data_IF_038312308756
#
_entry.id   IF_038312308756
#
_cell.length_a   1.000
_cell.length_b   1.000
_cell.length_c   1.000
_cell.angle_alpha   90.00
_cell.angle_beta   90.00
_cell.angle_gamma   90.00
#
_symmetry.space_group_name_H-M   'P 1'
#
loop_
_entity.id
_entity.type
_entity.pdbx_description
1 polymer ?
#
# COMPACT_ATOMS: atom_id res chain seq x y z
N UNK A 1 15.44 44.97 -15.33
CA UNK A 1 15.00 43.83 -14.19
C UNK A 1 16.10 43.34 -13.85
N UNK A 2 16.09 42.88 -12.40
CA UNK A 2 17.06 42.01 -11.81
C UNK A 2 17.10 40.79 -12.13
N UNK A 3 18.29 40.32 -12.29
CA UNK A 3 18.49 39.02 -12.33
C UNK A 3 18.00 37.96 -11.13
N UNK A 4 17.80 38.40 -10.73
CA UNK A 4 17.43 37.80 -9.07
C UNK A 4 15.27 38.06 -9.10
N UNK A 5 15.58 38.67 -9.46
CA UNK A 5 14.02 38.65 -9.13
C UNK A 5 13.12 37.69 -10.48
N UNK A 6 14.02 37.85 -11.91
CA UNK A 6 13.45 36.91 -12.76
C UNK A 6 14.05 35.33 -12.58
N UNK A 7 14.84 34.94 -11.33
CA UNK A 7 15.46 34.08 -10.89
C UNK A 7 14.34 33.07 -10.21
N UNK A 8 13.67 33.99 -9.03
CA UNK A 8 12.80 34.25 -8.32
C UNK A 8 11.18 33.87 -8.62
N UNK A 9 10.62 34.67 -10.02
CA UNK A 9 9.34 33.83 -10.82
C UNK A 9 9.75 33.00 -11.41
N UNK A 10 10.77 32.42 -12.03
CA UNK A 10 11.07 31.01 -12.29
C UNK A 10 11.10 29.92 -11.27
N UNK A 11 11.72 30.38 -10.24
CA UNK A 11 11.47 29.04 -9.20
C UNK A 11 10.26 29.27 -8.24
N UNK A 12 9.50 29.73 -8.34
CA UNK A 12 8.53 30.70 -6.95
C UNK A 12 7.43 28.69 -7.67
N UNK A 13 7.29 28.98 -8.89
CA UNK A 13 5.67 26.98 -9.07
C UNK A 13 6.32 26.36 -8.77
N UNK A 14 7.63 26.10 -8.93
CA UNK A 14 8.01 24.67 -8.61
C UNK A 14 8.14 24.68 -6.69
N UNK A 15 8.86 25.73 -6.46
CA UNK A 15 9.00 26.11 -4.86
C UNK A 15 7.43 25.56 -4.08
N UNK A 16 6.49 26.84 -4.61
CA UNK A 16 5.46 26.59 -4.53
C UNK A 16 4.38 24.88 -4.24
N UNK A 17 5.05 24.20 -5.77
CA UNK A 17 4.33 22.63 -5.73
C UNK A 17 5.11 21.80 -4.55
N UNK A 18 6.07 22.25 -4.92
CA UNK A 18 7.28 20.86 -3.86
C UNK A 18 6.49 21.70 -2.05
N UNK A 19 6.19 22.58 -1.76
CA UNK A 19 5.52 23.18 -0.28
C UNK A 19 3.92 22.08 -0.17
N UNK A 20 3.48 22.38 -1.21
CA UNK A 20 2.02 21.70 -1.44
C UNK A 20 2.37 20.33 -1.35
N UNK A 21 2.85 19.96 -2.07
CA UNK A 21 3.34 18.28 -2.29
C UNK A 21 4.21 17.78 -0.43
N UNK A 22 4.79 18.40 0.20
CA UNK A 22 5.18 18.05 1.54
C UNK A 22 4.22 18.40 2.38
N UNK A 23 3.11 19.39 2.51
CA UNK A 23 2.56 19.50 3.12
C UNK A 23 1.46 18.15 3.24
N UNK A 24 0.84 18.15 1.78
CA UNK A 24 -0.41 16.76 1.58
C UNK A 24 0.80 15.81 1.94
N UNK A 25 1.83 15.09 1.57
CA UNK A 25 2.45 14.37 2.16
C UNK A 25 2.19 13.58 3.58
N UNK A 26 2.55 15.12 4.33
CA UNK A 26 2.89 14.93 5.40
C UNK A 26 1.07 14.83 6.47
N UNK A 27 0.47 15.30 5.70
CA UNK A 27 -1.23 15.28 5.88
C UNK A 27 -1.57 13.67 5.93
N UNK A 28 -0.88 12.96 4.53
CA UNK A 28 -0.78 11.52 4.28
C UNK A 28 -0.53 10.60 5.40
N UNK A 29 0.70 10.95 5.71
CA UNK A 29 1.09 10.24 6.93
C UNK A 29 0.41 10.61 8.03
N UNK A 30 -0.31 11.37 8.58
CA UNK A 30 -0.77 11.13 9.79
C UNK A 30 -2.46 10.93 9.81
N UNK A 31 -3.02 10.22 8.28
CA UNK A 31 -4.00 9.84 8.20
C UNK A 31 -3.76 8.43 8.29
N UNK A 32 -3.36 8.01 7.22
CA UNK A 32 -3.23 6.73 6.56
C UNK A 32 -1.44 5.93 7.11
N UNK A 33 -1.01 6.74 7.73
CA UNK A 33 0.14 5.83 9.21
C UNK A 33 1.25 5.92 7.83
N UNK A 34 2.59 4.75 7.85
CA UNK A 34 3.70 4.49 7.08
C UNK A 34 2.51 3.81 5.50
N UNK A 35 3.71 4.58 4.62
CA UNK A 35 3.17 3.40 3.48
C UNK A 35 4.06 2.25 3.56
N UNK A 36 3.36 1.26 4.21
CA UNK A 36 3.79 -0.05 3.42
C UNK A 36 3.09 -0.44 1.91
N UNK A 37 4.17 -0.52 1.31
CA UNK A 37 4.43 -1.46 -0.11
C UNK A 37 4.10 -2.78 0.35
N UNK A 38 3.20 -3.51 -1.26
CA UNK A 38 3.13 -4.74 -1.37
C UNK A 38 1.91 -5.00 -2.53
N UNK A 39 1.67 -6.66 -2.58
CA UNK A 39 1.05 -6.43 -3.48
C UNK A 39 -0.42 -6.52 -3.23
N UNK A 40 -1.31 -6.45 -4.18
CA UNK A 40 -2.60 -6.47 -3.84
C UNK A 40 -3.77 -7.00 -5.20
N UNK A 41 -4.64 -8.18 -4.75
CA UNK A 41 -5.33 -8.66 -5.66
C UNK A 41 -6.38 -7.87 -5.73
N UNK A 42 -6.74 -7.72 -7.34
CA UNK A 42 -7.85 -7.13 -8.05
C UNK A 42 -9.07 -8.20 -8.06
N UNK A 43 -10.09 -8.68 -7.77
CA UNK A 43 -11.06 -9.36 -7.92
C UNK A 43 -11.64 -9.66 -9.11
N UNK A 44 -11.90 -8.01 -9.43
CA UNK A 44 -12.72 -7.51 -10.83
C UNK A 44 -12.09 -8.20 -12.37
N UNK A 45 -10.59 -7.53 -12.39
CA UNK A 45 -9.48 -8.39 -13.47
C UNK A 45 -9.17 -9.47 -13.19
N UNK A 46 -8.81 -9.95 -12.28
CA UNK A 46 -8.34 -11.08 -11.57
C UNK A 46 -6.78 -10.88 -11.49
N UNK A 47 -6.44 -9.62 -11.56
CA UNK A 47 -4.49 -9.19 -11.42
C UNK A 47 -4.41 -8.48 -10.12
N UNK A 48 -3.15 -9.16 -9.87
CA UNK A 48 -2.32 -8.58 -8.89
C UNK A 48 -1.27 -7.31 -9.18
N UNK A 49 -1.08 -6.20 -8.04
CA UNK A 49 -0.61 -5.09 -8.40
C UNK A 49 -0.05 -4.61 -7.28
N UNK A 50 0.81 -3.85 -7.59
CA UNK A 50 1.61 -3.06 -6.52
C UNK A 50 0.99 -2.12 -5.99
N UNK A 51 0.48 -1.63 -4.36
CA UNK A 51 0.20 -0.18 -4.08
C UNK A 51 0.75 -0.53 -2.68
N UNK A 52 0.19 1.28 -2.18
CA UNK A 52 0.51 1.14 -1.10
C UNK A 52 -0.54 0.47 -0.07
N UNK A 53 -0.77 0.18 0.95
CA UNK A 53 -0.99 -1.06 2.19
C UNK A 53 -1.31 0.03 3.27
N UNK A 54 -2.40 0.44 3.79
CA UNK A 54 -2.67 1.17 4.71
C UNK A 54 -2.17 0.46 6.08
N UNK A 55 -2.21 1.02 7.29
CA UNK A 55 -1.73 0.55 8.47
C UNK A 55 -2.63 -0.26 9.22
N UNK A 56 -2.63 -1.83 8.71
CA UNK A 56 -3.58 -2.92 9.40
C UNK A 56 -4.39 -3.36 8.34
N UNK A 57 -3.57 -3.52 6.95
CA UNK A 57 -4.27 -3.93 5.81
C UNK A 57 -2.83 -5.00 5.75
N UNK A 58 -3.24 -6.48 5.02
CA UNK A 58 -2.32 -7.60 4.94
C UNK A 58 -2.09 -7.25 3.05
N UNK A 59 -0.50 -7.69 3.18
CA UNK A 59 -1.07 -7.62 1.29
C UNK A 59 -1.18 -9.25 0.68
N UNK A 60 -2.01 -9.18 -0.13
CA UNK A 60 -2.03 -10.35 -0.94
C UNK A 60 -0.35 -11.41 -0.98
N UNK A 61 -0.42 -12.22 -0.11
CA UNK A 61 0.80 -13.48 -0.46
C UNK A 61 0.82 -14.32 -1.76
N UNK A 62 1.29 -14.52 -2.96
CA UNK A 62 1.08 -15.34 -3.70
C UNK A 62 0.90 -16.73 -3.32
N UNK A 63 2.14 -17.17 -2.22
CA UNK A 63 2.43 -18.73 -1.88
C UNK A 63 0.93 -18.57 -0.67
N UNK A 64 0.41 -17.84 -0.44
CA UNK A 64 -0.81 -18.70 0.38
C UNK A 64 -1.72 -18.55 -0.23
N UNK A 65 -2.23 -18.67 -1.80
CA UNK A 65 -3.15 -18.76 -2.21
C UNK A 65 -3.17 -20.06 -2.99
N UNK A 66 -4.00 -21.04 -2.11
CA UNK A 66 -4.56 -22.72 -2.73
C UNK A 66 -5.41 -22.71 -3.27
N UNK A 67 -5.24 -23.46 -4.90
CA UNK A 67 -6.36 -23.61 -5.84
C UNK A 67 -7.49 -24.70 -5.34
N UNK A 68 -7.07 -25.63 -4.37
CA UNK A 68 -7.38 -26.74 -3.70
C UNK A 68 -8.50 -26.06 -2.13
N UNK A 69 -8.24 -25.03 -2.21
CA UNK A 69 -9.39 -24.81 -0.90
C UNK A 69 -11.05 -24.57 -1.80
N UNK A 70 -11.06 -24.26 -2.95
CA UNK A 70 -11.74 -23.81 -3.77
C UNK A 70 -12.88 -25.46 -3.61
N UNK A 71 -12.58 -26.68 -3.55
CA UNK A 71 -12.82 -27.74 -4.01
C UNK A 71 -13.03 -28.45 -2.17
N UNK A 72 -13.25 -28.07 -1.37
CA UNK A 72 -13.28 -28.24 -0.19
C UNK A 72 -14.65 -28.03 0.68
N UNK A 73 -15.89 -28.92 0.49
CA UNK A 73 -17.13 -28.62 1.19
C UNK A 73 -17.34 -27.94 2.46
N UNK A 74 -15.75 -27.88 3.24
CA UNK A 74 -16.11 -27.42 4.74
C UNK A 74 -15.66 -26.46 5.03
N UNK A 75 -15.19 -25.81 3.72
CA UNK A 75 -14.43 -24.26 3.86
C UNK A 75 -15.75 -23.17 4.01
N UNK A 76 -16.62 -22.93 4.65
CA UNK A 76 -17.33 -22.13 5.01
C UNK A 76 -16.24 -20.76 6.24
N UNK A 77 -16.17 -19.36 5.59
CA UNK A 77 -15.98 -18.34 5.79
C UNK A 77 -15.35 -17.92 7.53
N UNK A 78 -14.15 -18.46 7.69
CA UNK A 78 -13.83 -18.64 9.10
C UNK A 78 -12.55 -18.26 9.26
N UNK A 79 -11.77 -16.84 9.24
CA UNK A 79 -10.76 -16.21 9.76
C UNK A 79 -9.53 -17.29 10.26
N UNK A 80 -8.38 -17.12 10.04
CA UNK A 80 -7.10 -17.00 10.49
C UNK A 80 -7.21 -17.18 12.09
N UNK A 81 -6.69 -18.65 12.30
CA UNK A 81 -6.02 -18.62 13.36
C UNK A 81 -5.20 -20.30 13.79
N UNK A 82 -5.05 -21.24 12.46
CA UNK A 82 -3.88 -22.40 13.22
C UNK A 82 -2.78 -22.30 12.90
N UNK A 83 -1.92 -21.43 12.94
CA UNK A 83 -0.15 -21.81 12.81
C UNK A 83 0.35 -21.84 14.13
N UNK A 84 -0.01 -22.96 14.97
CA UNK A 84 1.07 -23.45 16.38
C UNK A 84 1.47 -24.85 16.00
N UNK A 85 2.52 -24.78 15.71
CA UNK A 85 3.66 -25.65 16.05
C UNK A 85 3.59 -27.24 16.34
N UNK A 86 3.47 -28.08 15.42
CA UNK A 86 4.14 -29.32 15.63
C UNK A 86 5.54 -29.62 15.25
N UNK A 87 6.40 -29.24 16.44
CA UNK A 87 7.48 -29.92 16.64
C UNK A 87 7.34 -30.98 18.05
N UNK A 88 7.25 -32.19 17.12
CA UNK A 88 7.63 -33.70 18.11
C UNK A 88 7.28 -34.92 17.52
N UNK A 89 8.57 -35.32 17.03
CA UNK A 89 9.11 -36.55 17.18
C UNK A 89 9.83 -37.37 16.66
#
# INVERSE_FOLDING_TARGET
MEAQVIAFLILCPFALAFVYAAVHEIRRYKSEGRATYGLVYNEETGTTHVTGIAEGEEGYDPESYDPNDYSDPDISDGSDDDRSRDTSK
#
